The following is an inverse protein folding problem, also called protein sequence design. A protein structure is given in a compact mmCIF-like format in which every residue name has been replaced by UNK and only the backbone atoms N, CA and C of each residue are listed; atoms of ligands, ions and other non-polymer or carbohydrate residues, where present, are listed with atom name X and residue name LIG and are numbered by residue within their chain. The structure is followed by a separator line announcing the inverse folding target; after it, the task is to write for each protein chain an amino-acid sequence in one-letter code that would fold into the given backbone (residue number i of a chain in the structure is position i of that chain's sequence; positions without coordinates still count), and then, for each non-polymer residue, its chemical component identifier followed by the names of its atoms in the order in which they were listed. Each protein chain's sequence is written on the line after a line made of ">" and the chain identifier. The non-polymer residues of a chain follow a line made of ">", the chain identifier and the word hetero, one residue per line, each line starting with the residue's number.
data_IF_497659036576
#
_entry.id   IF_497659036576
#
_cell.length_a   1.000
_cell.length_b   1.000
_cell.length_c   1.000
_cell.angle_alpha   90.00
_cell.angle_beta   90.00
_cell.angle_gamma   90.00
#
_symmetry.space_group_name_H-M   'P 1'
#
loop_
_entity.id
_entity.type
_entity.pdbx_description
1 polymer ?
#
# COMPACT_ATOMS: atom_id res chain seq x y z
N UNK A 1 -14.02 4.05 -11.45
CA UNK A 1 -13.63 2.30 -10.88
C UNK A 1 -12.52 2.70 -10.65
N UNK A 2 -12.34 2.94 -9.43
CA UNK A 2 -10.93 1.84 -8.94
C UNK A 2 -10.56 0.41 -9.00
N UNK A 3 -9.47 -0.07 -9.63
CA UNK A 3 -8.85 -1.11 -9.40
C UNK A 3 -8.44 -1.67 -8.19
N UNK A 4 -8.98 -2.34 -7.52
CA UNK A 4 -8.42 -3.47 -6.36
C UNK A 4 -6.70 -3.84 -6.84
N UNK A 5 -5.78 -3.19 -5.71
CA UNK A 5 -4.31 -3.76 -5.99
C UNK A 5 -4.59 -4.71 -5.02
N UNK A 6 -5.04 -5.51 -4.49
CA UNK A 6 -5.13 -6.10 -3.21
C UNK A 6 -6.06 -7.04 -2.80
N UNK A 7 -6.18 -8.16 -2.50
CA UNK A 7 -7.48 -8.97 -2.51
C UNK A 7 -8.04 -8.49 -1.14
N UNK A 8 -9.88 -7.63 -1.44
CA UNK A 8 -10.54 -7.11 -0.08
C UNK A 8 -11.93 -8.22 -0.37
N UNK A 9 -12.44 -8.16 1.05
CA UNK A 9 -13.48 -8.68 1.38
C UNK A 9 -14.58 -7.27 1.81
N UNK A 10 -15.63 -7.23 1.05
CA UNK A 10 -16.97 -6.42 1.07
C UNK A 10 -17.91 -6.93 1.07
N UNK A 11 -19.03 -6.17 1.76
CA UNK A 11 -20.47 -6.95 1.75
C UNK A 11 -21.02 -6.06 0.31
N UNK A 12 -21.44 -6.37 -0.89
CA UNK A 12 -21.72 -5.49 -1.93
C UNK A 12 -23.66 -5.01 -1.55
N UNK A 13 -24.14 -3.85 -1.71
CA UNK A 13 -25.44 -3.99 -1.61
C UNK A 13 -26.51 -4.58 -2.29
N UNK A 14 -27.20 -5.31 -1.19
CA UNK A 14 -28.30 -6.54 -1.14
C UNK A 14 -27.90 -7.63 -0.71
N UNK A 15 -26.02 -7.57 -0.50
CA UNK A 15 -25.71 -9.33 0.21
C UNK A 15 -25.75 -9.45 0.85
N UNK A 16 -26.08 -10.15 1.82
CA UNK A 16 -26.10 -10.30 3.10
C UNK A 16 -24.36 -11.28 3.81
N UNK A 17 -23.45 -11.59 2.72
CA UNK A 17 -22.71 -12.03 2.96
C UNK A 17 -21.30 -11.34 2.59
N UNK A 18 -19.89 -11.32 3.12
CA UNK A 18 -18.54 -10.79 2.10
C UNK A 18 -18.80 -11.60 0.97
N UNK A 19 -18.06 -10.98 0.04
CA UNK A 19 -17.21 -11.39 -1.21
C UNK A 19 -16.02 -11.12 -1.41
N UNK A 20 -14.99 -12.22 -1.56
CA UNK A 20 -13.81 -11.83 -1.44
C UNK A 20 -13.74 -11.06 -3.01
N UNK A 21 -13.27 -9.81 -3.06
CA UNK A 21 -12.88 -9.35 -4.56
C UNK A 21 -10.73 -9.60 -4.67
N UNK A 22 -10.35 -9.91 -5.59
CA UNK A 22 -8.95 -10.23 -6.02
C UNK A 22 -8.36 -8.89 -6.08
N UNK A 23 -7.21 -9.17 -6.51
CA UNK A 23 -6.60 -8.19 -6.72
C UNK A 23 -6.66 -7.66 -7.85
N UNK A 24 -6.53 -6.85 -9.04
CA UNK A 24 -6.90 -6.35 -10.39
C UNK A 24 -8.50 -6.03 -10.77
N UNK A 25 -9.29 -6.90 -9.88
CA UNK A 25 -10.72 -6.74 -9.76
C UNK A 25 -11.14 -5.48 -9.70
N UNK A 26 -12.64 -4.63 -10.20
CA UNK A 26 -12.90 -3.72 -10.16
C UNK A 26 -13.70 -3.11 -9.04
N UNK A 27 -12.95 -2.39 -8.48
CA UNK A 27 -13.57 -2.11 -6.79
C UNK A 27 -15.54 -1.51 -7.07
N UNK A 28 -16.36 -1.71 -7.09
CA UNK A 28 -17.65 -1.04 -6.84
C UNK A 28 -17.87 0.19 -6.18
N UNK A 29 -18.14 1.05 -6.68
CA UNK A 29 -18.45 2.67 -5.75
C UNK A 29 -19.07 2.53 -4.59
N UNK A 30 -19.68 1.34 -3.87
CA UNK A 30 -19.87 1.65 -2.54
C UNK A 30 -19.30 0.86 -1.66
N UNK A 31 -18.09 0.08 -2.14
CA UNK A 31 -17.27 -0.80 -1.40
C UNK A 31 -15.48 0.27 -1.60
N UNK A 32 -15.67 1.36 -2.61
CA UNK A 32 -14.65 1.78 -2.60
C UNK A 32 -13.95 2.52 -1.29
N UNK A 33 -15.17 2.84 -0.67
CA UNK A 33 -14.69 4.14 0.73
C UNK A 33 -13.91 2.80 1.99
N UNK A 34 -14.70 1.31 2.10
CA UNK A 34 -14.33 0.58 2.45
C UNK A 34 -12.63 0.11 1.69
N UNK A 35 -12.92 -0.20 0.88
CA UNK A 35 -11.27 -0.85 0.23
C UNK A 35 -10.60 0.54 0.04
N UNK A 36 -10.61 1.75 0.08
CA UNK A 36 -9.65 3.42 0.38
C UNK A 36 -9.24 2.80 1.90
N UNK A 37 -9.94 2.69 3.14
CA UNK A 37 -9.66 2.37 4.06
C UNK A 37 -8.59 1.61 4.21
N UNK A 38 -9.11 0.11 3.68
CA UNK A 38 -8.22 -0.94 4.01
C UNK A 38 -6.75 -1.12 3.10
N UNK A 39 -6.67 0.05 2.46
CA UNK A 39 -5.63 0.39 1.35
C UNK A 39 -5.25 -0.81 0.71
N UNK A 40 -6.70 -1.18 -0.33
CA UNK A 40 -7.10 -2.13 -1.00
C UNK A 40 -7.20 -1.40 -2.42
N UNK A 41 -7.29 -0.25 -2.56
CA UNK A 41 -7.06 0.86 -3.87
C UNK A 41 -5.69 1.14 -4.38
N UNK A 42 -5.83 1.21 -5.22
CA UNK A 42 -4.70 2.09 -6.17
C UNK A 42 -3.55 3.39 -5.66
N UNK A 43 -4.62 3.79 -5.22
CA UNK A 43 -4.24 5.11 -3.94
C UNK A 43 -4.02 5.07 -2.86
N UNK A 44 -4.02 3.57 -2.20
CA UNK A 44 -3.65 3.51 -0.80
C UNK A 44 -2.39 2.33 -0.66
N UNK A 45 -1.87 1.53 -1.60
CA UNK A 45 -0.70 0.74 -1.62
C UNK A 45 0.20 1.63 -1.31
N UNK A 46 0.13 2.42 -1.26
CA UNK A 46 1.68 3.30 -1.13
C UNK A 46 2.76 3.24 0.08
N UNK A 47 1.84 3.00 1.22
CA UNK A 47 3.32 2.72 2.66
C UNK A 47 3.55 1.38 2.52
N UNK A 48 3.20 0.42 2.50
CA UNK A 48 3.33 -0.57 2.59
C UNK A 48 4.63 -1.37 1.42
N UNK A 49 4.13 -0.97 0.03
CA UNK A 49 4.88 -0.90 -0.95
C UNK A 49 6.31 0.06 -1.28
N UNK A 50 5.78 1.04 -0.54
CA UNK A 50 6.76 2.28 -0.71
C UNK A 50 7.55 1.87 0.68
N UNK A 51 7.45 1.76 1.46
CA UNK A 51 8.30 0.85 2.56
C UNK A 51 8.94 0.49 2.18
N UNK A 52 8.75 -0.69 1.17
CA UNK A 52 9.77 -1.64 0.42
C UNK A 52 10.58 -1.41 -0.32
N UNK A 53 10.24 -0.34 -0.57
CA UNK A 53 10.97 0.23 -1.88
C UNK A 53 12.21 1.28 -1.69
N UNK A 54 11.81 1.80 -0.36
CA UNK A 54 13.25 2.55 0.47
C UNK A 54 13.86 1.88 0.86
N UNK A 55 13.09 0.57 1.33
CA UNK A 55 14.74 -0.50 2.06
C UNK A 55 15.28 -0.95 1.35
N UNK A 56 14.83 -1.10 -0.20
CA UNK A 56 15.74 -1.56 -1.52
C UNK A 56 16.14 -0.42 -1.70
N UNK A 57 16.14 0.63 -1.95
CA UNK A 57 16.82 1.85 -2.27
C UNK A 57 18.21 1.77 -1.29
N UNK A 58 17.57 1.77 -0.30
CA UNK A 58 18.63 2.06 1.19
C UNK A 58 19.70 0.75 1.17
N UNK A 59 19.41 -0.65 0.95
CA UNK A 59 20.25 -1.36 0.71
C UNK A 59 21.49 -1.32 -0.13
N UNK A 60 21.03 -0.82 -1.71
CA UNK A 60 21.54 -0.35 -3.07
C UNK A 60 22.10 0.24 -2.09
N UNK A 61 22.05 1.62 -1.72
CA UNK A 61 22.68 2.56 -1.53
C UNK A 61 24.07 2.60 -0.22
N UNK A 62 23.48 0.95 0.60
CA UNK A 62 24.32 0.73 1.23
C UNK A 62 24.09 1.63 3.05
N UNK A 63 23.19 2.54 3.18
CA UNK A 63 22.80 3.28 4.13
C UNK A 63 22.19 2.63 4.79
N UNK A 64 22.99 2.39 6.43
CA UNK A 64 22.15 1.58 7.16
C UNK A 64 21.31 1.96 7.94
N UNK A 65 19.58 1.21 7.99
CA UNK A 65 18.82 1.56 8.06
C UNK A 65 17.88 0.26 9.20
N UNK A 66 17.26 0.42 9.75
CA UNK A 66 16.79 -0.38 10.71
C UNK A 66 15.02 -1.18 10.20
N UNK A 67 14.69 -2.21 10.08
CA UNK A 67 13.35 -2.78 9.53
C UNK A 67 12.21 -2.70 10.04
N UNK A 68 12.34 -1.86 11.73
CA UNK A 68 10.95 -1.54 12.01
C UNK A 68 10.64 0.10 11.86
N UNK A 69 12.19 0.80 11.05
CA UNK A 69 11.43 2.21 10.82
C UNK A 69 9.92 2.49 9.93
N UNK A 70 9.27 3.49 10.38
CA UNK A 70 8.35 3.98 9.20
C UNK A 70 8.69 4.57 8.05
N UNK A 71 8.16 4.77 7.01
CA UNK A 71 8.49 4.98 5.33
C UNK A 71 8.88 6.42 6.09
N UNK A 72 8.34 7.29 6.72
CA UNK A 72 8.86 8.51 6.86
C UNK A 72 10.60 8.79 7.02
N UNK A 73 10.61 7.71 7.99
CA UNK A 73 11.94 7.49 8.66
C UNK A 73 13.48 6.78 7.53
N UNK A 74 12.96 6.15 6.54
CA UNK A 74 13.64 5.68 5.43
C UNK A 74 13.81 6.50 4.76
N UNK A 75 12.55 7.31 4.27
CA UNK A 75 12.73 8.23 3.31
C UNK A 75 13.80 9.21 3.33
N UNK A 76 13.57 9.90 4.80
CA UNK A 76 14.97 10.81 5.76
C UNK A 76 16.08 10.12 5.38
N UNK A 77 16.21 8.96 5.51
CA UNK A 77 17.62 8.45 5.76
C UNK A 77 18.21 7.80 4.01
N UNK A 78 17.50 7.91 3.27
CA UNK A 78 17.45 7.67 1.75
C UNK A 78 18.41 9.15 1.31
N UNK A 79 17.36 10.63 1.51
CA UNK A 79 17.56 11.64 1.29
C UNK A 79 18.73 12.12 1.75
N UNK A 80 19.31 11.71 3.05
CA UNK A 80 20.32 11.97 4.02
C UNK A 80 21.68 11.34 3.06
N UNK A 81 21.50 10.17 2.70
CA UNK A 81 22.32 9.21 2.24
C UNK A 81 22.71 9.81 0.61
N UNK A 82 21.56 10.35 0.01
CA UNK A 82 21.71 10.81 -1.53
C UNK A 82 22.54 12.35 -1.52
N UNK A 83 23.20 12.77 -0.41
CA UNK A 83 23.46 13.95 -0.15
C UNK A 83 25.38 14.24 -0.07
N UNK A 84 25.71 12.70 -0.04
CA UNK A 84 27.47 13.17 -0.60
C UNK A 84 27.47 12.51 -1.73
#
# INVERSE_FOLDING_TARGET
>A
MAKLIKAFRGVPKGAIYPVKFAAGEECPPELEAGARDLGALEASADDSDEKKDLMAQLDVAQIKYDKRWGVDKLRAALAEGQKD
#
